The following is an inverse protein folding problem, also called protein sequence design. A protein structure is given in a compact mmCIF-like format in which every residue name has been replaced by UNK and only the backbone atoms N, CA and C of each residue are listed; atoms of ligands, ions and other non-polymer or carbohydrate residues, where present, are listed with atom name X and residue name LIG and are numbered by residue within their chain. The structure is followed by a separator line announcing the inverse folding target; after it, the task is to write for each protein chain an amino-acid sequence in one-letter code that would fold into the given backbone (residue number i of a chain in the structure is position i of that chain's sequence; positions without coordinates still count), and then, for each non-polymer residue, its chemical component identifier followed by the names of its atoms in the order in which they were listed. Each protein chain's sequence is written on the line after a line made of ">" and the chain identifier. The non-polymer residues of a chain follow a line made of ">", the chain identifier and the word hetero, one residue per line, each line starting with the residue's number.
data_IF_525399554986
#
_entry.id   IF_525399554986
#
_cell.length_a   1.000
_cell.length_b   1.000
_cell.length_c   1.000
_cell.angle_alpha   90.00
_cell.angle_beta   90.00
_cell.angle_gamma   90.00
#
_symmetry.space_group_name_H-M   'P 1'
#
loop_
_entity.id
_entity.type
_entity.pdbx_description
1 polymer ?
#
# COMPACT_ATOMS: atom_id res chain seq x y z
N UNK A 1 35.95 48.08 31.85
CA UNK A 1 34.40 48.94 32.59
C UNK A 1 33.71 48.65 31.84
N UNK A 2 32.85 48.10 31.07
CA UNK A 2 31.91 46.95 31.42
C UNK A 2 31.34 46.69 30.07
N UNK A 3 31.48 45.28 29.90
CA UNK A 3 30.87 44.53 28.16
C UNK A 3 29.64 43.56 28.66
N UNK A 4 28.32 44.54 29.19
CA UNK A 4 27.06 43.24 28.99
C UNK A 4 26.03 44.42 28.40
N UNK A 5 25.97 44.18 27.16
CA UNK A 5 24.45 43.85 26.75
C UNK A 5 24.38 42.68 25.34
N UNK A 6 24.97 41.70 25.95
CA UNK A 6 25.02 40.50 25.66
C UNK A 6 24.04 39.33 26.09
N UNK A 7 22.50 39.40 25.77
CA UNK A 7 21.19 38.30 26.38
C UNK A 7 20.10 38.57 25.70
N UNK A 8 19.56 39.10 24.57
CA UNK A 8 18.59 38.95 23.77
C UNK A 8 18.66 38.03 22.42
N UNK A 9 19.31 37.20 22.53
CA UNK A 9 19.70 36.35 21.50
C UNK A 9 18.69 34.86 22.03
N UNK A 10 18.22 34.08 21.06
CA UNK A 10 17.42 33.02 21.80
C UNK A 10 16.35 33.68 22.28
N UNK A 11 14.66 33.39 21.66
CA UNK A 11 13.61 33.44 22.22
C UNK A 11 12.22 33.39 21.03
N UNK A 12 12.72 33.55 19.75
CA UNK A 12 12.13 33.83 18.72
C UNK A 12 12.33 33.12 17.01
N UNK A 13 12.61 31.97 17.44
CA UNK A 13 12.92 30.94 16.30
C UNK A 13 12.29 29.69 16.54
N UNK A 14 10.68 30.28 17.35
CA UNK A 14 9.78 28.87 17.40
C UNK A 14 10.00 28.16 15.65
N UNK A 15 10.90 27.25 15.62
CA UNK A 15 10.88 26.44 14.06
C UNK A 15 9.65 26.05 14.29
N UNK A 16 8.74 25.89 13.03
CA UNK A 16 8.23 24.82 12.50
C UNK A 16 8.79 23.83 12.36
N UNK A 17 9.07 23.35 13.46
CA UNK A 17 8.96 21.23 13.39
C UNK A 17 7.83 20.93 12.65
N UNK A 18 7.40 21.48 11.68
CA UNK A 18 6.70 20.04 10.70
C UNK A 18 7.42 18.49 11.42
N UNK A 19 6.43 18.28 12.66
CA UNK A 19 6.87 17.21 13.11
C UNK A 19 6.33 15.90 11.74
N UNK A 20 7.22 16.08 10.77
CA UNK A 20 6.90 14.97 9.41
C UNK A 20 7.22 13.56 10.47
N UNK A 21 5.96 13.39 10.86
CA UNK A 21 5.76 11.93 11.37
C UNK A 21 5.84 11.14 10.65
N UNK A 22 7.04 10.13 10.63
CA UNK A 22 7.37 9.08 9.62
C UNK A 22 6.02 8.53 10.10
N UNK A 23 5.85 8.26 8.60
CA UNK A 23 4.38 7.98 7.76
C UNK A 23 4.95 6.36 7.68
N UNK A 24 4.36 5.78 8.76
CA UNK A 24 4.40 4.66 9.38
C UNK A 24 5.71 3.82 8.38
N UNK A 25 7.03 3.60 9.10
CA UNK A 25 8.07 2.96 8.11
C UNK A 25 7.18 1.23 7.93
N UNK A 26 7.72 1.90 6.46
CA UNK A 26 6.35 0.69 6.06
C UNK A 26 6.85 -0.35 6.09
N UNK A 27 6.11 -1.58 6.83
CA UNK A 27 6.46 -2.53 7.41
C UNK A 27 6.75 -3.67 6.02
N UNK A 28 8.17 -3.11 5.80
CA UNK A 28 9.05 -3.67 4.26
C UNK A 28 9.20 -4.86 4.34
N UNK A 29 9.64 -5.51 5.85
CA UNK A 29 9.59 -6.90 6.10
C UNK A 29 8.75 -7.58 5.62
N UNK A 30 7.40 -7.65 6.35
CA UNK A 30 6.33 -8.32 6.19
C UNK A 30 5.79 -8.15 4.13
N UNK A 31 5.90 -7.11 3.93
CA UNK A 31 6.03 -7.18 2.48
C UNK A 31 7.00 -8.11 1.72
N UNK A 32 7.57 -8.05 2.38
CA UNK A 32 8.89 -9.05 1.30
C UNK A 32 8.68 -10.57 1.63
N UNK A 33 8.70 -10.82 2.95
CA UNK A 33 7.73 -12.45 3.12
C UNK A 33 6.36 -12.66 2.30
N UNK A 34 5.89 -11.99 2.27
CA UNK A 34 4.41 -12.06 1.42
C UNK A 34 4.73 -12.11 -0.22
N UNK A 35 5.72 -11.31 -0.99
CA UNK A 35 6.04 -11.49 -1.75
C UNK A 35 6.96 -12.29 -1.80
N UNK A 36 7.85 -13.19 -1.11
CA UNK A 36 8.34 -14.23 -0.91
C UNK A 36 7.60 -15.54 -1.90
N UNK A 37 6.23 -15.53 -0.98
CA UNK A 37 5.28 -16.61 -0.91
C UNK A 37 4.65 -16.52 -2.12
N UNK A 38 4.86 -15.39 -3.47
CA UNK A 38 3.88 -15.17 -4.18
C UNK A 38 4.39 -16.43 -5.37
N UNK A 39 3.58 -16.71 -6.41
CA UNK A 39 4.23 -17.67 -7.48
C UNK A 39 4.77 -16.31 -8.10
N UNK A 40 5.57 -17.04 -9.50
CA UNK A 40 6.01 -16.15 -10.60
C UNK A 40 5.04 -15.37 -11.22
N UNK A 41 3.48 -16.17 -11.29
CA UNK A 41 1.85 -16.07 -11.98
C UNK A 41 1.67 -14.69 -11.70
N UNK A 42 1.10 -14.56 -9.90
CA UNK A 42 1.15 -14.45 -8.79
C UNK A 42 1.69 -12.59 -8.93
N UNK A 43 3.09 -13.24 -9.04
CA UNK A 43 3.84 -11.43 -8.71
C UNK A 43 3.70 -11.17 -10.55
N UNK A 44 3.75 -11.49 -11.96
CA UNK A 44 2.99 -11.14 -13.13
C UNK A 44 1.48 -10.60 -12.95
N UNK A 45 0.91 -11.11 -12.21
CA UNK A 45 -0.84 -10.51 -12.42
C UNK A 45 -0.23 -9.11 -11.83
N UNK A 46 -0.14 -8.83 -10.25
CA UNK A 46 0.45 -7.60 -9.51
C UNK A 46 1.11 -6.54 -10.62
N UNK A 47 1.81 -6.79 -11.05
CA UNK A 47 2.81 -6.27 -12.24
C UNK A 47 1.88 -5.59 -12.96
N UNK A 48 1.04 -6.26 -13.96
CA UNK A 48 0.21 -5.94 -15.09
C UNK A 48 -0.58 -4.96 -14.37
N UNK A 49 -1.40 -5.23 -13.32
CA UNK A 49 -2.57 -4.79 -12.86
C UNK A 49 -2.24 -3.12 -12.52
N UNK A 50 -1.05 -3.13 -11.93
CA UNK A 50 -0.50 -1.93 -11.13
C UNK A 50 0.07 -0.99 -12.37
N UNK A 51 -0.56 -1.18 -14.22
CA UNK A 51 -0.11 -0.22 -14.47
C UNK A 51 -1.16 0.21 -15.01
N UNK A 52 -2.62 0.49 -14.68
CA UNK A 52 -3.89 1.12 -14.76
C UNK A 52 -5.06 1.72 -13.43
N UNK A 53 -5.47 2.76 -13.12
CA UNK A 53 -6.35 2.85 -12.40
C UNK A 53 -7.67 1.90 -12.43
N UNK A 54 -8.23 1.78 -11.39
CA UNK A 54 -9.73 0.53 -11.52
C UNK A 54 -9.28 -0.83 -12.31
N UNK A 55 -8.13 -1.29 -12.67
CA UNK A 55 -8.06 -2.55 -13.21
C UNK A 55 -8.40 -3.38 -11.86
N UNK A 56 -9.21 -4.25 -12.05
CA UNK A 56 -9.34 -5.23 -10.85
C UNK A 56 -8.90 -6.77 -11.12
N UNK A 57 -8.32 -6.89 -9.65
CA UNK A 57 -7.80 -7.95 -9.72
C UNK A 57 -8.65 -8.94 -8.74
N UNK A 58 -9.15 -10.35 -9.22
CA UNK A 58 -9.84 -11.16 -8.51
C UNK A 58 -8.92 -12.49 -7.69
N UNK A 59 -9.04 -12.35 -6.67
CA UNK A 59 -8.42 -14.31 -6.14
C UNK A 59 -9.33 -14.77 -4.73
N UNK A 60 -9.13 -15.86 -4.50
CA UNK A 60 -9.89 -16.69 -3.09
C UNK A 60 -9.11 -16.37 -2.13
N UNK A 61 -9.98 -16.36 -1.12
CA UNK A 61 -9.54 -15.82 0.52
C UNK A 61 -8.55 -16.83 0.51
N UNK A 62 -7.47 -16.52 1.72
CA UNK A 62 -6.31 -17.28 2.28
C UNK A 62 -4.99 -17.29 1.17
N UNK A 63 -5.25 -17.03 -0.22
CA UNK A 63 -4.36 -17.09 -1.34
C UNK A 63 -3.06 -16.38 -0.68
N UNK A 64 -1.46 -16.49 -1.42
CA UNK A 64 -1.13 -15.47 -1.39
C UNK A 64 -0.96 -14.16 -1.57
N UNK A 65 -2.04 -14.33 -3.17
CA UNK A 65 -2.22 -12.87 -3.70
C UNK A 65 -3.38 -12.48 -2.50
N UNK A 66 -4.38 -12.96 -2.09
CA UNK A 66 -5.03 -12.37 -1.25
C UNK A 66 -4.21 -11.94 -0.02
N UNK A 67 -3.68 -12.19 0.66
CA UNK A 67 -2.63 -11.76 1.54
C UNK A 67 -2.16 -10.24 1.22
N UNK A 68 -1.30 -10.42 0.25
CA UNK A 68 0.04 -9.43 -0.13
C UNK A 68 -1.41 -8.66 -0.88
N UNK A 69 -2.42 -8.42 -1.72
CA UNK A 69 -3.22 -7.66 -2.07
C UNK A 69 -4.06 -6.73 -0.69
N UNK A 70 -4.00 -7.84 0.22
CA UNK A 70 -4.87 -7.47 1.43
C UNK A 70 -3.98 -6.41 2.05
N UNK A 71 -2.63 -5.96 2.41
CA UNK A 71 -2.09 -5.66 2.84
C UNK A 71 -1.40 -4.08 1.84
N UNK A 72 -1.68 -4.48 0.72
CA UNK A 72 -1.73 -3.04 -0.22
C UNK A 72 -2.86 -2.03 0.13
N UNK A 73 -4.31 -2.91 0.11
CA UNK A 73 -5.46 -2.36 0.57
C UNK A 73 -5.45 -1.49 1.90
N UNK A 74 -4.61 -2.02 2.85
CA UNK A 74 -4.57 -1.41 4.12
C UNK A 74 -3.58 -0.70 3.87
N UNK A 75 -2.78 -0.51 2.54
CA UNK A 75 -1.84 0.71 2.90
C UNK A 75 -2.61 1.94 1.20
N UNK A 76 -3.60 1.47 1.27
CA UNK A 76 -4.37 2.49 0.49
C UNK A 76 -3.94 2.59 -1.46
N UNK A 77 -3.29 1.59 -1.44
CA UNK A 77 -2.80 1.15 -2.57
C UNK A 77 -3.70 0.51 -4.10
N UNK A 78 -4.37 -0.34 -3.20
CA UNK A 78 -5.30 -0.77 -3.67
C UNK A 78 -6.87 -0.32 -2.46
N UNK A 79 -7.95 -1.04 -3.44
CA UNK A 79 -9.43 -0.93 -2.74
C UNK A 79 -10.22 -2.44 -2.20
N UNK A 80 -10.74 -2.63 -1.44
CA UNK A 80 -11.46 -3.64 -1.70
C UNK A 80 -12.78 -3.18 -2.75
N UNK A 81 -13.15 -4.29 -3.61
CA UNK A 81 -14.22 -4.34 -4.36
C UNK A 81 -15.25 -5.05 -3.92
N UNK A 82 -16.83 -4.48 -3.37
CA UNK A 82 -17.51 -5.60 -3.61
C UNK A 82 -18.02 -6.80 -4.91
N UNK A 83 -17.99 -7.70 -4.13
CA UNK A 83 -18.63 -8.58 -5.34
C UNK A 83 -19.91 -8.65 -5.96
N UNK A 84 -20.91 -7.74 -5.74
CA UNK A 84 -22.16 -7.62 -6.01
C UNK A 84 -21.42 -5.82 -7.26
N UNK A 85 -20.73 -5.48 -7.26
CA UNK A 85 -20.39 -4.39 -8.42
C UNK A 85 -19.65 -5.23 -9.23
N UNK A 86 -19.33 -6.53 -9.07
CA UNK A 86 -18.74 -7.19 -10.45
C UNK A 86 -19.70 -8.19 -11.07
N UNK A 87 -20.58 -8.65 -10.24
CA UNK A 87 -21.27 -10.25 -10.43
C UNK A 87 -22.80 -9.52 -10.07
N UNK A 88 -23.38 -8.78 -9.78
CA UNK A 88 -24.29 -8.56 -9.26
C UNK A 88 -25.10 -9.78 -8.50
N UNK A 89 -26.16 -9.99 -9.32
CA UNK A 89 -27.38 -11.28 -8.32
C UNK A 89 -25.96 -12.67 -8.02
N UNK A 90 -25.44 -12.54 -8.83
CA UNK A 90 -24.34 -13.93 -8.84
C UNK A 90 -23.76 -14.01 -7.28
N UNK A 91 -22.99 -12.39 -6.88
CA UNK A 91 -22.28 -12.05 -5.85
C UNK A 91 -22.00 -13.35 -4.66
N UNK A 92 -23.56 -13.96 -3.85
CA UNK A 92 -23.46 -14.33 -2.73
C UNK A 92 -23.09 -15.96 -3.65
N UNK A 93 -22.85 -16.31 -4.54
CA UNK A 93 -22.27 -17.48 -4.60
C UNK A 93 -20.43 -17.52 -4.98
N UNK A 94 -20.05 -16.74 -5.33
CA UNK A 94 -18.96 -16.13 -5.13
C UNK A 94 -18.00 -15.54 -3.91
N UNK A 95 -18.84 -14.86 -3.25
CA UNK A 95 -18.74 -15.16 -1.94
C UNK A 95 -18.39 -16.19 -0.92
N UNK A 96 -19.45 -17.35 -0.95
CA UNK A 96 -19.57 -18.73 -0.42
C UNK A 96 -18.42 -19.14 -0.96
N UNK A 97 -18.08 -19.42 -2.71
CA UNK A 97 -16.15 -19.69 -2.99
C UNK A 97 -15.18 -18.97 -2.37
N UNK A 98 -15.69 -17.97 -1.56
CA UNK A 98 -14.29 -17.21 -0.50
C UNK A 98 -13.76 -16.32 -1.66
N UNK A 99 -13.99 -15.47 -2.76
CA UNK A 99 -13.65 -14.78 -3.71
C UNK A 99 -13.75 -13.69 -3.09
N UNK A 100 -12.31 -13.18 -2.90
CA UNK A 100 -12.22 -11.22 -3.30
C UNK A 100 -11.83 -10.21 -4.07
N UNK A 101 -12.22 -9.43 -4.63
CA UNK A 101 -11.96 -8.45 -5.35
C UNK A 101 -11.34 -7.01 -4.78
N UNK A 102 -10.12 -6.87 -5.12
CA UNK A 102 -9.78 -5.54 -4.97
C UNK A 102 -9.07 -4.41 -6.75
N UNK A 103 -9.38 -3.64 -6.68
CA UNK A 103 -9.05 -2.55 -7.76
C UNK A 103 -7.97 -1.76 -7.35
N UNK A 104 -7.17 -1.52 -8.33
CA UNK A 104 -6.18 -0.50 -8.25
C UNK A 104 -6.26 0.85 -8.47
N UNK A 105 -5.88 1.88 -6.92
CA UNK A 105 -6.20 3.48 -7.07
C UNK A 105 -5.50 3.67 -7.21
N UNK A 106 -5.46 5.37 -7.94
CA UNK A 106 -4.59 6.23 -8.24
C UNK A 106 -2.73 6.05 -8.01
N UNK A 107 -2.97 6.26 -6.22
CA UNK A 107 -1.57 5.66 -5.65
C UNK A 107 -1.30 4.74 -5.64
N UNK A 108 -2.11 3.53 -5.99
CA UNK A 108 -1.47 2.33 -6.46
C UNK A 108 -0.63 2.21 -7.93
N UNK A 109 -1.32 2.60 -9.00
CA UNK A 109 0.04 2.60 -9.99
C UNK A 109 1.05 3.76 -9.69
N UNK A 110 1.03 4.58 -9.20
CA UNK A 110 2.36 5.84 -8.34
C UNK A 110 3.19 4.79 -8.18
N UNK A 111 2.97 3.83 -6.78
CA UNK A 111 3.71 3.39 -5.77
C UNK A 111 4.16 1.59 -5.90
N UNK A 112 2.98 1.15 -6.95
CA UNK A 112 3.32 -0.41 -6.23
C UNK A 112 4.52 -0.86 -7.40
N UNK A 113 4.58 -0.12 -8.87
CA UNK A 113 5.77 -0.83 -9.47
C UNK A 113 7.34 -0.35 -8.81
N UNK A 114 7.02 0.70 -8.06
CA UNK A 114 8.67 1.11 -7.21
C UNK A 114 8.49 0.26 -6.43
N UNK A 115 7.64 -0.09 -5.75
CA UNK A 115 8.07 -1.10 -4.16
C UNK A 115 8.38 -2.11 -4.83
N UNK A 116 7.29 -3.10 -6.32
CA UNK A 116 7.45 -4.38 -6.76
C UNK A 116 9.20 -4.37 -6.90
N UNK A 117 9.24 -3.62 -7.87
CA UNK A 117 10.86 -3.54 -8.22
C UNK A 117 11.87 -3.59 -7.05
N UNK A 118 11.77 -2.55 -6.20
CA UNK A 118 12.24 -2.79 -4.23
C UNK A 118 12.32 -4.32 -3.71
N UNK A 119 11.04 -4.88 -3.64
CA UNK A 119 11.17 -6.18 -3.32
C UNK A 119 11.77 -7.10 -4.18
N UNK A 120 11.66 -7.27 -5.54
CA UNK A 120 12.67 -8.23 -6.59
C UNK A 120 13.90 -7.94 -5.90
N UNK A 121 14.54 -6.71 -5.46
CA UNK A 121 15.89 -6.81 -5.24
C UNK A 121 16.34 -6.77 -3.49
N UNK A 122 15.44 -7.51 -2.91
CA UNK A 122 16.37 -7.92 -1.73
C UNK A 122 16.22 -9.38 -1.46
#
# INVERSE_FOLDING_TARGET
>A
MDTTINRIAAAVLLALAVLATPAAALDDAKLGTLWAELSDGDRAAIKTASGKVGTMMQTVKGSPNAKFWSELSGRGLLRDVMLVEIFGDQAAEFEKAGMVAFAVTPKGVESIPGLVKHLENK
#
